data_IF_790525452817
#
_entry.id   IF_790525452817
#
_cell.length_a   1.000
_cell.length_b   1.000
_cell.length_c   1.000
_cell.angle_alpha   90.00
_cell.angle_beta   90.00
_cell.angle_gamma   90.00
#
_symmetry.space_group_name_H-M   'P 1'
#
loop_
_entity.id
_entity.type
_entity.pdbx_description
1 polymer ?
#
# COMPACT_ATOMS: atom_id res chain seq x y z
N UNK A 1 23.68 4.27 3.67
CA UNK A 1 22.99 4.54 2.05
C UNK A 1 21.77 3.02 2.09
N UNK A 2 20.34 3.62 2.62
CA UNK A 2 19.82 2.54 2.67
C UNK A 2 18.94 2.07 1.60
N UNK A 3 18.47 0.38 1.14
CA UNK A 3 17.90 0.26 0.54
C UNK A 3 16.95 0.23 -0.59
N UNK A 4 17.63 -0.13 -2.13
CA UNK A 4 17.59 -1.75 -2.84
C UNK A 4 16.28 -1.82 -2.74
N UNK A 5 15.95 -2.55 -4.13
CA UNK A 5 14.29 -2.82 -4.33
C UNK A 5 13.52 -2.09 -4.49
N UNK A 6 13.49 -0.83 -4.98
CA UNK A 6 11.91 -1.06 -6.10
C UNK A 6 12.10 -1.80 -7.39
N UNK A 7 11.90 -3.24 -7.59
CA UNK A 7 11.82 -3.89 -9.06
C UNK A 7 11.04 -5.31 -8.44
N UNK A 8 9.47 -5.44 -8.38
CA UNK A 8 9.31 -6.38 -8.87
C UNK A 8 7.76 -5.60 -8.90
N UNK A 9 6.95 -4.87 -9.03
CA UNK A 9 5.47 -4.71 -9.01
C UNK A 9 4.79 -4.25 -10.62
N UNK A 10 5.96 -4.35 -11.79
CA UNK A 10 5.47 -3.54 -12.87
C UNK A 10 4.56 -4.39 -13.55
N UNK A 11 4.14 -5.46 -13.45
CA UNK A 11 2.87 -5.66 -13.89
C UNK A 11 1.48 -6.60 -12.81
N UNK A 12 0.80 -5.28 -13.34
CA UNK A 12 -0.65 -5.86 -13.50
C UNK A 12 -1.55 -4.42 -13.30
N UNK A 13 -2.14 -4.29 -14.18
CA UNK A 13 -3.72 -4.10 -15.12
C UNK A 13 -4.07 -2.44 -15.09
N UNK A 14 -3.38 -2.41 -16.77
CA UNK A 14 -4.30 -1.51 -18.01
C UNK A 14 -5.66 -1.25 -17.02
N UNK A 15 -6.38 -0.39 -16.77
CA UNK A 15 -7.48 -0.01 -16.14
C UNK A 15 -8.20 0.25 -15.24
N UNK A 16 -8.67 1.31 -14.70
CA UNK A 16 -8.61 1.74 -13.47
C UNK A 16 -9.02 0.73 -12.18
N UNK A 17 -8.36 0.34 -11.67
CA UNK A 17 -8.91 -0.58 -10.54
C UNK A 17 -8.32 -0.26 -9.00
N UNK A 18 -9.06 -0.46 -8.29
CA UNK A 18 -8.55 -0.71 -6.89
C UNK A 18 -8.07 -2.11 -6.38
N UNK A 19 -7.11 -1.84 -5.89
CA UNK A 19 -6.38 -3.27 -5.40
C UNK A 19 -7.25 -4.36 -4.36
N UNK A 20 -6.94 -5.28 -5.17
CA UNK A 20 -7.44 -6.54 -4.66
C UNK A 20 -7.11 -6.86 -3.31
N UNK A 21 -8.18 -7.13 -2.36
CA UNK A 21 -7.68 -8.17 -1.11
C UNK A 21 -6.82 -8.84 -0.93
N UNK A 22 -6.86 -9.69 -2.22
CA UNK A 22 -5.30 -10.66 -2.19
C UNK A 22 -4.26 -10.31 -2.37
N UNK A 23 -3.72 -9.02 -3.18
CA UNK A 23 -3.05 -8.48 -3.45
C UNK A 23 -2.38 -7.67 -2.21
N UNK A 24 -3.46 -7.30 -1.74
CA UNK A 24 -2.76 -6.39 -0.15
C UNK A 24 -2.66 -7.49 1.17
N UNK A 25 -3.38 -8.79 0.76
CA UNK A 25 -2.80 -9.47 1.87
C UNK A 25 -1.54 -10.55 1.71
N UNK A 26 -0.78 -10.35 0.28
CA UNK A 26 0.38 -10.30 0.02
C UNK A 26 1.36 -9.71 -0.28
N UNK A 27 0.94 -8.43 -0.63
CA UNK A 27 2.17 -7.56 -0.14
C UNK A 27 2.24 -7.46 1.35
N UNK A 28 1.29 -7.04 2.27
CA UNK A 28 1.17 -7.46 3.97
C UNK A 28 2.16 -8.81 4.34
N UNK A 29 2.49 -9.81 4.02
CA UNK A 29 2.83 -10.93 4.28
C UNK A 29 4.39 -10.84 3.65
N UNK A 30 4.41 -10.18 2.54
CA UNK A 30 6.17 -10.26 1.79
C UNK A 30 6.59 -8.91 3.15
N UNK A 31 6.10 -7.84 3.37
CA UNK A 31 6.50 -7.17 4.64
C UNK A 31 6.65 -7.76 6.05
N UNK A 32 6.36 -9.02 5.98
CA UNK A 32 6.17 -9.50 7.54
C UNK A 32 4.77 -9.21 8.72
N UNK A 33 4.05 -8.59 7.80
CA UNK A 33 2.44 -7.86 8.32
C UNK A 33 1.54 -9.22 8.19
N UNK A 34 0.56 -9.73 9.70
CA UNK A 34 -0.23 -10.74 8.81
C UNK A 34 -1.24 -10.47 8.95
N UNK A 35 -1.96 -10.53 7.91
CA UNK A 35 -3.46 -10.19 7.34
C UNK A 35 -4.58 -10.60 8.04
N UNK A 36 -4.41 -11.63 8.87
CA UNK A 36 -5.48 -12.10 10.11
C UNK A 36 -7.02 -11.78 9.73
N UNK A 37 -7.64 -10.73 10.77
CA UNK A 37 -8.85 -10.62 10.27
C UNK A 37 -8.73 -8.94 10.15
N UNK A 38 -8.00 -8.02 9.68
CA UNK A 38 -7.67 -6.30 9.42
C UNK A 38 -8.29 -6.37 7.90
N UNK A 39 -9.15 -5.02 8.46
CA UNK A 39 -9.73 -4.44 7.26
C UNK A 39 -8.91 -4.07 5.83
N UNK A 40 -9.39 -3.69 5.08
CA UNK A 40 -8.36 -3.35 3.73
C UNK A 40 -7.78 -2.03 3.87
N UNK A 41 -8.07 -1.25 5.06
CA UNK A 41 -7.42 0.12 5.24
C UNK A 41 -6.28 0.02 6.36
N UNK A 42 -6.60 -1.32 7.33
CA UNK A 42 -5.72 -1.18 8.21
C UNK A 42 -4.94 -2.01 7.87
N UNK A 43 -4.48 -3.04 6.43
CA UNK A 43 -3.57 -3.46 6.16
C UNK A 43 -2.92 -2.73 5.22
N UNK A 44 -3.40 -1.47 4.45
CA UNK A 44 -2.39 -1.12 3.65
C UNK A 44 -1.57 0.31 4.56
N UNK A 45 -2.23 0.63 5.77
CA UNK A 45 -1.74 1.61 6.50
C UNK A 45 -0.38 1.07 7.39
N UNK A 46 -0.51 -0.29 7.80
CA UNK A 46 0.39 -1.15 8.38
C UNK A 46 1.72 -0.92 7.20
N UNK A 47 1.31 -1.70 6.22
CA UNK A 47 2.12 -1.67 4.95
C UNK A 47 2.79 -0.32 4.91
N UNK A 48 2.02 0.70 4.92
CA UNK A 48 2.88 2.16 4.82
C UNK A 48 3.78 2.15 5.54
N UNK A 49 3.30 1.84 7.44
CA UNK A 49 4.35 1.92 7.92
C UNK A 49 5.38 1.69 7.73
N UNK A 50 5.45 0.11 7.63
CA UNK A 50 6.44 -0.58 7.28
C UNK A 50 7.57 -0.34 6.03
N UNK A 51 6.80 0.68 5.26
CA UNK A 51 8.00 1.22 4.02
C UNK A 51 8.62 2.36 5.15
N UNK A 52 7.86 2.63 5.79
CA UNK A 52 8.26 4.01 6.18
C UNK A 52 7.57 5.57 6.06
N UNK A 53 6.13 5.60 5.83
CA UNK A 53 5.54 6.16 5.06
C UNK A 53 4.34 5.92 5.16
N UNK A 54 3.64 7.66 5.58
CA UNK A 54 2.66 7.66 6.00
C UNK A 54 1.26 6.63 5.77
N UNK A 55 0.81 6.82 7.11
CA UNK A 55 -0.78 6.07 7.12
C UNK A 55 -1.65 6.86 6.77
N UNK A 56 -1.87 7.17 5.57
CA UNK A 56 -2.86 8.37 5.10
C UNK A 56 -4.19 7.27 3.80
N UNK A 57 -3.76 6.14 4.26
CA UNK A 57 -5.03 5.66 3.50
C UNK A 57 -6.54 5.19 4.21
N UNK A 58 -7.31 5.59 3.25
CA UNK A 58 -8.55 5.89 4.36
C UNK A 58 -8.66 6.73 5.31
N UNK A 59 -7.80 7.80 5.35
CA UNK A 59 -7.51 8.70 6.54
C UNK A 59 -8.58 9.90 6.58
N UNK A 60 -8.66 9.79 5.39
CA UNK A 60 -8.86 11.15 4.37
C UNK A 60 -8.06 12.34 4.62
N UNK A 61 -6.73 12.40 4.71
CA UNK A 61 -5.53 12.62 5.11
C UNK A 61 -4.96 12.81 3.43
N UNK A 62 -5.01 11.79 2.77
CA UNK A 62 -4.61 11.29 1.17
C UNK A 62 -4.54 12.70 0.45
N UNK A 63 -5.32 14.12 0.55
CA UNK A 63 -5.16 15.04 0.48
C UNK A 63 -3.95 15.94 0.68
N UNK A 64 -3.57 15.36 1.69
CA UNK A 64 -2.22 16.01 2.69
C UNK A 64 -1.28 15.08 2.35
N UNK A 65 -1.55 14.15 1.76
CA UNK A 65 0.20 13.09 2.17
C UNK A 65 0.98 13.42 1.47
N UNK A 66 0.99 14.47 0.03
CA UNK A 66 2.35 14.87 -1.06
C UNK A 66 3.17 13.77 -1.54
N UNK A 67 2.88 12.41 -1.05
CA UNK A 67 3.99 11.54 -1.57
C UNK A 67 2.85 10.68 -3.22
N UNK A 68 3.77 11.24 -3.80
CA UNK A 68 3.28 10.64 -5.59
C UNK A 68 3.63 9.27 -5.54
N UNK A 69 4.47 8.48 -5.42
CA UNK A 69 5.44 7.19 -5.01
C UNK A 69 4.57 6.43 -4.55
N UNK A 70 3.17 6.25 -3.90
CA UNK A 70 2.79 5.49 -2.82
C UNK A 70 1.75 4.48 -3.92
N UNK A 71 1.83 3.69 -3.89
CA UNK A 71 1.11 2.12 -4.65
C UNK A 71 0.28 2.25 -4.58
N UNK A 72 -0.64 2.46 -3.30
CA UNK A 72 -2.03 3.28 -2.84
C UNK A 72 -2.78 4.32 -3.77
N UNK A 73 -2.13 4.84 -3.63
CA UNK A 73 -2.30 6.52 -4.31
C UNK A 73 -3.32 6.53 -5.44
N UNK A 74 -3.68 5.24 -5.95
CA UNK A 74 -4.95 5.05 -7.06
C UNK A 74 -6.42 4.69 -6.61
N UNK A 75 -5.67 3.92 -4.98
CA UNK A 75 -6.73 3.48 -4.58
C UNK A 75 -7.44 4.93 -3.16
N UNK A 76 -6.90 5.70 -3.20
CA UNK A 76 -6.83 6.94 -2.05
C UNK A 76 -8.05 7.78 -2.41
N UNK A 77 -8.17 7.86 -3.53
CA UNK A 77 -9.22 9.13 -4.32
C UNK A 77 -10.46 8.31 -4.45
#
# INVERSE_FOLDING_TARGET
MAGRQVSFHEKLNRRGATMKMDEIKKTAQEKGINPGKSRKADLIRNIQRAEGNNDCFESGQASKCGQTGCLWRGDCL
#
